data_IF_665485479352
#
_entry.id   IF_665485479352
#
_cell.length_a   1.000
_cell.length_b   1.000
_cell.length_c   1.000
_cell.angle_alpha   90.00
_cell.angle_beta   90.00
_cell.angle_gamma   90.00
#
_symmetry.space_group_name_H-M   'P 1'
#
loop_
_entity.id
_entity.type
_entity.pdbx_description
1 polymer ?
#
# COMPACT_ATOMS: atom_id res chain seq x y z
N UNK A 1 -12.18 14.24 -48.57
CA UNK A 1 -12.14 14.18 -50.03
C UNK A 1 -10.90 14.74 -50.70
N UNK A 2 -10.34 14.06 -51.38
CA UNK A 2 -8.80 14.76 -51.99
C UNK A 2 -8.10 15.65 -51.62
N UNK A 3 -6.72 15.87 -51.71
CA UNK A 3 -5.65 14.84 -52.51
C UNK A 3 -4.28 14.70 -51.22
N UNK A 4 -3.62 14.26 -51.59
CA UNK A 4 -2.87 12.79 -52.94
C UNK A 4 -0.99 13.23 -52.75
N UNK A 5 -0.20 12.17 -52.21
CA UNK A 5 0.57 11.79 -52.91
C UNK A 5 2.14 12.97 -53.24
N UNK A 6 3.16 12.62 -53.45
CA UNK A 6 3.96 11.52 -53.29
C UNK A 6 5.66 12.12 -52.83
N UNK A 7 6.54 11.21 -52.09
CA UNK A 7 7.95 11.08 -53.06
C UNK A 7 8.58 9.83 -52.46
N UNK A 8 8.91 8.86 -53.33
CA UNK A 8 9.76 7.39 -52.62
C UNK A 8 11.12 7.84 -52.76
N UNK A 9 12.02 7.15 -51.16
CA UNK A 9 12.35 5.53 -51.31
C UNK A 9 13.32 5.32 -52.32
N UNK A 10 14.77 4.98 -51.37
CA UNK A 10 15.85 4.66 -52.15
C UNK A 10 16.49 4.36 -50.97
N UNK A 11 17.85 3.68 -50.94
CA UNK A 11 18.37 2.50 -51.16
C UNK A 11 18.63 1.30 -50.40
N UNK A 12 18.99 0.26 -50.17
CA UNK A 12 20.14 -1.04 -50.02
C UNK A 12 21.09 -0.17 -49.55
N UNK A 13 22.16 -1.25 -48.76
CA UNK A 13 22.21 -2.54 -48.12
C UNK A 13 23.71 -3.12 -48.59
N UNK A 14 24.64 -4.20 -47.93
CA UNK A 14 25.56 -4.49 -47.48
C UNK A 14 26.88 -3.82 -47.51
N UNK A 15 27.93 -4.36 -47.18
CA UNK A 15 29.10 -5.32 -47.00
C UNK A 15 29.70 -6.01 -45.95
N UNK A 16 29.88 -7.15 -45.43
CA UNK A 16 30.57 -7.89 -45.36
C UNK A 16 31.68 -8.27 -45.30
N UNK A 17 32.93 -8.71 -45.16
CA UNK A 17 33.93 -9.60 -45.89
C UNK A 17 35.69 -10.36 -45.20
N UNK A 18 35.69 -11.16 -44.67
CA UNK A 18 36.90 -11.51 -44.05
C UNK A 18 37.98 -11.93 -44.29
N UNK A 19 39.01 -12.42 -43.78
CA UNK A 19 40.20 -13.26 -43.89
C UNK A 19 41.89 -12.49 -44.61
N UNK A 20 42.53 -12.86 -43.44
CA UNK A 20 44.06 -14.24 -43.29
C UNK A 20 45.10 -13.43 -44.13
N UNK A 21 46.09 -13.21 -43.39
CA UNK A 21 47.68 -13.62 -43.87
C UNK A 21 48.40 -13.08 -43.00
N UNK A 22 49.28 -14.20 -41.99
CA UNK A 22 49.78 -15.38 -42.22
C UNK A 22 51.33 -15.41 -42.39
N UNK A 23 52.25 -15.91 -41.33
CA UNK A 23 53.72 -16.10 -41.43
C UNK A 23 53.59 -16.95 -39.99
N UNK A 24 55.09 -17.84 -40.15
CA UNK A 24 55.39 -19.12 -39.62
C UNK A 24 57.01 -19.18 -38.90
N UNK A 25 57.26 -19.51 -37.78
CA UNK A 25 58.16 -20.24 -37.21
C UNK A 25 59.16 -19.98 -37.72
N UNK A 26 60.52 -19.67 -36.55
CA UNK A 26 61.28 -20.32 -36.18
C UNK A 26 62.54 -19.95 -35.04
N UNK A 27 62.87 -21.32 -34.55
CA UNK A 27 64.31 -21.59 -33.43
C UNK A 27 64.13 -21.58 -31.85
N UNK A 28 65.06 -21.86 -31.24
CA UNK A 28 64.88 -22.86 -29.88
C UNK A 28 66.06 -22.68 -28.98
N UNK A 29 65.56 -23.17 -27.80
CA UNK A 29 66.51 -23.46 -26.79
C UNK A 29 67.19 -21.91 -25.74
N UNK A 30 66.85 -22.03 -24.17
CA UNK A 30 67.51 -21.93 -23.43
C UNK A 30 68.28 -20.65 -23.14
N UNK A 31 67.69 -19.80 -22.08
CA UNK A 31 68.22 -20.15 -20.77
C UNK A 31 67.19 -19.71 -19.47
N UNK A 32 67.28 -19.75 -18.25
CA UNK A 32 66.60 -19.92 -16.95
C UNK A 32 66.25 -18.34 -16.26
N UNK A 33 65.82 -17.92 -15.96
CA UNK A 33 65.27 -17.16 -14.86
C UNK A 33 65.26 -15.36 -14.92
N UNK A 34 64.38 -14.95 -15.26
CA UNK A 34 63.98 -13.99 -14.26
C UNK A 34 62.52 -13.34 -14.90
N UNK A 35 61.77 -14.51 -14.50
CA UNK A 35 59.82 -14.01 -14.56
C UNK A 35 59.00 -14.92 -12.82
N UNK A 36 59.65 -14.28 -12.27
CA UNK A 36 58.91 -13.86 -10.85
C UNK A 36 59.32 -12.90 -9.92
N UNK A 37 59.23 -11.85 -10.74
CA UNK A 37 59.12 -10.52 -9.93
C UNK A 37 58.54 -9.41 -10.86
N UNK A 38 57.47 -9.74 -11.70
CA UNK A 38 56.93 -8.67 -12.31
C UNK A 38 54.85 -9.12 -12.30
N UNK A 39 54.63 -10.24 -12.40
CA UNK A 39 53.53 -11.01 -11.64
C UNK A 39 53.13 -10.24 -10.22
N UNK A 40 54.20 -10.18 -9.29
CA UNK A 40 54.09 -10.03 -7.80
C UNK A 40 53.41 -8.52 -7.90
N UNK A 41 53.78 -7.19 -8.34
CA UNK A 41 53.05 -6.00 -8.05
C UNK A 41 51.62 -5.68 -8.69
N UNK A 42 51.24 -6.58 -9.56
CA UNK A 42 49.74 -6.56 -10.31
C UNK A 42 48.68 -7.28 -9.49
N UNK A 43 49.22 -8.24 -8.73
CA UNK A 43 48.21 -8.74 -7.99
C UNK A 43 47.83 -7.83 -6.33
N UNK A 44 48.64 -6.89 -5.98
CA UNK A 44 48.48 -6.51 -4.58
C UNK A 44 47.68 -5.39 -4.67
N UNK A 45 47.30 -5.03 -6.07
CA UNK A 45 46.27 -3.66 -6.34
C UNK A 45 45.20 -4.37 -6.24
N UNK A 46 44.83 -5.50 -6.50
CA UNK A 46 43.53 -5.57 -6.69
C UNK A 46 43.29 -6.49 -5.00
N UNK A 47 43.53 -6.73 -4.00
CA UNK A 47 42.84 -7.32 -3.25
C UNK A 47 43.09 -6.17 -1.88
N UNK A 48 43.51 -4.38 -2.26
CA UNK A 48 43.28 -3.53 -1.55
C UNK A 48 41.52 -3.03 -1.53
N UNK A 49 41.16 -3.13 -2.93
CA UNK A 49 40.25 -2.24 -3.66
C UNK A 49 38.96 -3.18 -3.12
N UNK A 50 38.80 -4.37 -2.69
CA UNK A 50 37.59 -5.08 -2.27
C UNK A 50 37.52 -4.61 -0.73
N UNK A 51 38.90 -5.19 -0.17
CA UNK A 51 38.30 -4.84 1.69
C UNK A 51 38.59 -3.69 1.94
N UNK A 52 38.53 -2.46 1.06
CA UNK A 52 37.93 -0.97 1.27
C UNK A 52 36.56 -0.87 0.77
N UNK A 53 36.05 -1.86 -0.07
CA UNK A 53 34.17 -1.62 -0.38
C UNK A 53 33.62 -1.93 0.87
N UNK A 54 34.17 -3.32 1.20
CA UNK A 54 33.59 -4.21 2.21
C UNK A 54 33.58 -3.69 3.50
N UNK A 55 34.36 -2.50 3.91
CA UNK A 55 34.22 -2.27 5.31
C UNK A 55 33.47 -0.72 5.03
N UNK A 56 33.41 -0.33 3.54
CA UNK A 56 32.25 1.16 3.37
C UNK A 56 30.50 0.72 3.54
N UNK A 57 30.39 -0.65 3.42
CA UNK A 57 28.95 -1.37 3.94
C UNK A 57 28.25 -1.64 5.05
N UNK A 58 30.00 -1.78 5.82
CA UNK A 58 29.85 -2.70 6.89
C UNK A 58 29.52 -0.95 7.64
N UNK A 59 29.99 -0.15 7.37
CA UNK A 59 30.22 1.65 8.24
C UNK A 59 28.73 1.83 8.60
N UNK A 60 27.93 1.74 7.61
CA UNK A 60 26.55 2.13 7.36
C UNK A 60 25.54 1.09 8.68
N UNK A 61 25.96 0.07 8.65
CA UNK A 61 25.28 -0.43 9.59
C UNK A 61 25.46 -0.58 11.48
N UNK A 62 26.38 0.58 11.43
CA UNK A 62 26.45 0.72 12.89
C UNK A 62 25.66 1.59 13.67
N UNK A 63 25.47 1.63 14.82
CA UNK A 63 24.00 1.89 15.45
C UNK A 63 24.05 4.02 15.90
N UNK A 64 25.86 4.30 15.46
CA UNK A 64 26.15 5.16 15.35
C UNK A 64 26.64 6.23 14.07
N UNK A 65 25.99 5.79 13.10
CA UNK A 65 26.27 6.16 11.74
C UNK A 65 25.76 6.82 11.90
N UNK A 66 25.46 8.28 10.75
CA UNK A 66 24.20 9.12 10.54
C UNK A 66 23.38 8.00 10.19
N UNK A 67 22.16 7.84 10.90
CA UNK A 67 20.88 7.09 10.55
C UNK A 67 20.29 8.31 9.00
N UNK A 68 20.64 8.11 8.10
CA UNK A 68 19.66 8.17 7.32
C UNK A 68 18.58 8.28 7.09
N UNK A 69 17.56 8.88 7.67
CA UNK A 69 16.71 8.65 8.50
C UNK A 69 15.63 8.31 6.93
N UNK A 70 15.05 7.43 6.75
CA UNK A 70 13.95 7.35 5.77
C UNK A 70 12.84 8.34 5.74
N UNK A 71 12.52 9.10 4.63
CA UNK A 71 11.61 10.13 4.86
C UNK A 71 10.25 10.39 5.04
N UNK A 72 10.08 8.59 5.60
CA UNK A 72 8.73 8.04 6.08
C UNK A 72 8.56 8.32 7.42
N UNK A 73 7.90 9.76 8.04
CA UNK A 73 7.77 9.83 9.77
C UNK A 73 5.96 9.77 9.63
N UNK A 74 5.87 9.09 10.94
CA UNK A 74 4.72 9.13 11.85
C UNK A 74 4.28 10.48 12.24
N UNK A 75 3.55 11.40 11.46
CA UNK A 75 3.49 12.90 12.13
C UNK A 75 2.02 12.45 13.13
N UNK A 76 1.95 13.55 14.05
CA UNK A 76 0.43 13.44 14.70
C UNK A 76 -0.75 13.92 13.95
N UNK A 77 -2.20 12.91 14.04
CA UNK A 77 -3.12 13.73 13.67
C UNK A 77 -3.99 13.40 15.11
N UNK A 78 -4.42 14.75 15.41
CA UNK A 78 -5.62 14.28 16.46
C UNK A 78 -7.08 14.09 15.93
N UNK A 79 -8.20 13.33 16.42
CA UNK A 79 -8.87 12.73 15.94
C UNK A 79 -9.86 12.44 16.99
N UNK A 80 -10.77 13.10 17.14
CA UNK A 80 -12.19 13.57 17.62
C UNK A 80 -13.30 12.19 17.77
N UNK A 81 -12.89 11.55 19.50
CA UNK A 81 -13.67 9.92 19.39
C UNK A 81 -14.95 9.54 19.67
N UNK A 82 -15.42 11.32 20.64
CA UNK A 82 -16.69 11.46 21.38
C UNK A 82 -16.36 12.60 22.37
N UNK A 83 -17.32 12.75 23.32
CA UNK A 83 -17.47 13.03 24.68
C UNK A 83 -17.60 12.14 25.53
N UNK A 84 -16.44 12.36 26.86
CA UNK A 84 -16.28 11.26 27.79
C UNK A 84 -17.24 11.82 29.06
N UNK A 85 -16.90 12.07 30.32
CA UNK A 85 -16.86 12.32 31.20
C UNK A 85 -16.60 13.90 31.70
N UNK A 86 -15.16 13.64 31.27
CA UNK A 86 -14.61 14.73 31.51
C UNK A 86 -14.77 15.68 30.71
N UNK A 87 -15.12 15.65 29.39
CA UNK A 87 -15.29 16.52 28.21
C UNK A 87 -14.55 15.90 26.70
N UNK A 88 -14.20 16.54 25.94
CA UNK A 88 -13.81 15.52 24.35
C UNK A 88 -12.76 14.93 24.56
N UNK A 89 -12.65 13.44 23.97
CA UNK A 89 -11.90 12.62 23.85
C UNK A 89 -11.31 12.87 22.53
N UNK A 90 -9.91 13.54 22.76
CA UNK A 90 -8.96 13.82 21.19
C UNK A 90 -7.88 12.86 21.44
N UNK A 91 -7.60 11.69 20.28
CA UNK A 91 -6.69 10.97 20.45
C UNK A 91 -5.66 11.08 19.18
N UNK A 92 -4.21 11.11 19.32
CA UNK A 92 -3.43 11.05 18.19
C UNK A 92 -3.51 9.75 17.44
N UNK A 93 -4.01 10.14 16.41
CA UNK A 93 -3.89 8.59 15.41
C UNK A 93 -3.06 8.15 14.65
N UNK A 94 -1.69 9.48 14.50
CA UNK A 94 -1.07 9.29 13.86
C UNK A 94 -1.69 9.75 12.21
N UNK A 95 -0.78 9.63 11.25
CA UNK A 95 -0.58 10.22 10.01
C UNK A 95 0.48 9.88 9.11
N UNK A 96 1.27 8.19 8.46
CA UNK A 96 2.66 8.42 7.45
C UNK A 96 2.60 9.69 6.54
N UNK A 97 3.69 10.34 6.95
CA UNK A 97 3.81 10.92 5.75
C UNK A 97 5.82 10.66 5.37
N UNK A 98 5.22 11.22 3.94
CA UNK A 98 6.54 11.80 2.97
C UNK A 98 7.18 13.05 3.72
N UNK A 99 8.33 12.72 5.09
CA UNK A 99 8.91 14.01 5.57
C UNK A 99 10.13 14.25 5.04
N UNK A 100 10.65 14.52 4.11
CA UNK A 100 12.11 14.50 3.87
C UNK A 100 12.32 15.97 4.30
N UNK A 101 12.79 15.79 5.84
CA UNK A 101 13.09 17.51 6.69
C UNK A 101 14.75 18.05 5.98
N UNK A 102 14.77 19.17 5.12
CA UNK A 102 15.83 19.90 4.41
C UNK A 102 16.47 20.93 5.34
N UNK A 103 15.75 20.60 6.69
CA UNK A 103 16.19 21.42 7.66
C UNK A 103 18.11 21.24 7.78
N UNK A 104 18.87 21.24 7.45
CA UNK A 104 20.70 21.42 7.60
C UNK A 104 20.58 21.63 9.26
N UNK A 105 20.55 20.28 9.91
CA UNK A 105 21.45 20.59 11.27
C UNK A 105 22.95 20.80 11.46
N UNK A 106 23.06 22.17 11.37
CA UNK A 106 24.81 22.80 11.23
C UNK A 106 24.99 21.93 12.79
N UNK A 107 25.41 21.03 12.61
CA UNK A 107 26.39 19.96 13.63
C UNK A 107 27.08 21.08 14.32
N UNK A 108 27.23 21.12 15.56
CA UNK A 108 28.11 22.19 16.04
C UNK A 108 29.84 21.89 16.45
N UNK A 109 30.81 22.77 16.18
CA UNK A 109 32.05 21.90 17.01
C UNK A 109 32.10 21.16 17.81
N UNK A 110 31.57 20.80 18.80
CA UNK A 110 31.81 19.89 20.25
C UNK A 110 31.03 18.41 19.67
N UNK A 111 30.21 18.95 18.68
CA UNK A 111 29.35 17.34 18.33
C UNK A 111 30.02 16.77 17.03
N UNK A 112 30.64 17.44 16.20
CA UNK A 112 31.80 17.04 15.47
C UNK A 112 33.34 16.62 15.90
N UNK A 113 33.30 17.64 17.20
CA UNK A 113 34.76 16.94 17.96
C UNK A 113 34.49 15.63 18.75
N UNK A 114 33.13 15.72 19.11
CA UNK A 114 32.18 14.11 19.57
C UNK A 114 32.26 12.87 18.65
N UNK A 115 31.81 12.78 17.39
CA UNK A 115 31.74 12.09 16.17
C UNK A 115 33.63 11.45 15.70
N UNK A 116 34.25 12.70 15.70
CA UNK A 116 35.88 12.46 15.47
C UNK A 116 35.59 11.47 16.69
N UNK A 117 35.78 11.89 18.06
CA UNK A 117 36.22 10.12 19.09
C UNK A 117 35.87 9.52 18.70
N UNK A 118 34.46 9.22 18.85
CA UNK A 118 33.55 8.23 18.56
C UNK A 118 34.26 6.80 17.26
N UNK A 119 34.86 7.97 15.88
CA UNK A 119 35.19 6.90 14.45
C UNK A 119 36.58 7.72 14.31
N UNK A 120 37.70 7.26 15.20
CA UNK A 120 39.10 7.44 15.38
C UNK A 120 39.81 6.83 14.26
N UNK A 121 39.39 6.03 13.12
CA UNK A 121 39.85 5.43 12.57
C UNK A 121 39.50 5.94 10.63
N UNK A 122 38.63 6.89 10.69
CA UNK A 122 38.19 7.59 9.68
C UNK A 122 38.99 9.33 9.78
N UNK A 123 39.28 9.51 8.10
CA UNK A 123 40.37 10.29 7.94
C UNK A 123 39.34 12.12 8.31
N UNK A 124 39.85 13.02 9.35
CA UNK A 124 38.59 13.95 9.50
C UNK A 124 38.25 14.78 8.38
N UNK A 125 39.01 14.63 7.02
CA UNK A 125 38.58 15.54 6.25
C UNK A 125 37.63 14.60 5.35
N UNK A 126 37.76 13.19 5.45
CA UNK A 126 36.87 12.57 4.33
C UNK A 126 35.68 13.00 5.40
N UNK A 127 35.30 12.75 6.60
CA UNK A 127 34.03 12.86 7.57
C UNK A 127 33.33 14.37 7.04
N UNK A 128 34.42 15.31 7.41
CA UNK A 128 34.43 16.63 7.06
C UNK A 128 33.28 16.92 5.79
N UNK A 129 33.82 16.20 4.74
CA UNK A 129 33.38 16.21 3.54
C UNK A 129 31.65 15.27 3.08
N UNK A 130 32.04 14.30 3.79
CA UNK A 130 30.85 13.15 3.94
C UNK A 130 29.51 14.08 5.12
N UNK A 131 29.78 14.83 6.02
CA UNK A 131 28.99 15.81 7.11
C UNK A 131 28.49 16.95 5.56
N UNK A 132 29.23 17.34 4.43
CA UNK A 132 29.32 18.73 3.97
C UNK A 132 28.36 18.53 2.51
N UNK A 133 28.35 16.64 2.12
CA UNK A 133 27.48 16.39 1.16
C UNK A 133 26.28 16.73 1.34
N UNK A 134 25.22 17.48 0.79
CA UNK A 134 23.97 17.23 1.07
C UNK A 134 23.42 16.26 0.58
N UNK A 135 23.22 14.93 1.26
CA UNK A 135 22.58 13.74 1.93
C UNK A 135 21.04 14.34 2.30
N UNK A 136 20.29 15.15 0.98
CA UNK A 136 18.75 15.24 1.49
C UNK A 136 18.33 14.03 1.51
N UNK A 137 17.97 13.95 2.14
CA UNK A 137 17.03 12.39 3.39
C UNK A 137 16.38 11.71 1.82
N UNK A 138 16.76 10.84 1.72
CA UNK A 138 15.70 10.02 0.30
C UNK A 138 14.92 10.10 0.61
N UNK A 139 13.59 10.56 -0.48
CA UNK A 139 12.14 10.33 -0.14
C UNK A 139 12.32 9.06 -0.75
N UNK A 140 10.99 8.29 0.09
CA UNK A 140 10.66 6.98 -0.40
C UNK A 140 10.39 6.69 -2.19
N UNK A 141 11.50 6.10 -2.43
CA UNK A 141 11.85 6.00 -3.66
C UNK A 141 10.45 5.28 -4.95
N UNK A 142 10.65 5.79 -6.08
CA UNK A 142 9.70 6.63 -7.02
C UNK A 142 8.55 5.57 -6.62
N UNK A 143 8.59 3.88 -6.95
CA UNK A 143 7.40 2.53 -6.74
C UNK A 143 7.25 2.19 -4.93
N UNK A 144 7.50 3.35 -4.58
CA UNK A 144 7.49 2.68 -2.70
C UNK A 144 6.70 4.01 -1.80
N UNK A 145 5.51 3.96 -0.99
CA UNK A 145 4.84 4.88 -0.52
C UNK A 145 5.60 4.41 1.03
N UNK A 146 4.94 6.10 1.74
CA UNK A 146 5.38 5.82 2.96
C UNK A 146 3.90 5.75 3.84
N UNK A 147 4.01 4.21 4.56
CA UNK A 147 2.75 3.62 5.05
C UNK A 147 2.60 3.29 6.12
N UNK A 148 1.69 2.59 7.11
CA UNK A 148 1.65 2.24 8.32
C UNK A 148 2.15 0.92 8.15
N UNK A 149 3.33 0.59 9.12
CA UNK A 149 3.99 -0.80 9.30
C UNK A 149 3.23 -1.45 10.53
N UNK A 150 3.34 -0.46 12.06
CA UNK A 150 2.38 -1.06 13.25
C UNK A 150 1.27 -0.64 13.11
N UNK A 151 0.49 -0.74 13.44
CA UNK A 151 -1.23 0.07 14.24
C UNK A 151 -1.81 -0.71 15.12
N UNK A 152 -2.47 0.27 16.23
CA UNK A 152 -2.87 -0.27 18.09
C UNK A 152 -4.09 -0.48 17.84
N UNK A 153 -5.38 -0.93 18.22
CA UNK A 153 -6.53 -0.65 18.13
C UNK A 153 -6.87 -0.52 19.78
N UNK A 154 -6.93 1.39 19.99
CA UNK A 154 -7.10 1.93 20.76
C UNK A 154 -8.87 1.55 20.98
N UNK A 155 -9.01 1.73 22.55
CA UNK A 155 -10.54 1.92 22.74
C UNK A 155 -10.54 2.71 24.37
N UNK A 156 -12.06 3.18 24.08
CA UNK A 156 -12.20 4.78 24.51
C UNK A 156 -13.45 4.69 25.11
N UNK A 157 -13.83 4.64 26.33
CA UNK A 157 -15.27 4.81 26.65
C UNK A 157 -15.87 6.60 26.49
N UNK A 158 -16.53 6.78 25.59
CA UNK A 158 -17.44 7.98 25.23
C UNK A 158 -18.90 7.98 25.82
N UNK A 159 -19.82 8.72 26.31
CA UNK A 159 -20.90 8.74 26.25
C UNK A 159 -21.80 7.94 25.43
N UNK A 160 -21.14 7.66 23.81
CA UNK A 160 -22.01 7.00 23.49
C UNK A 160 -21.72 5.60 23.09
N UNK A 161 -21.05 5.22 24.07
CA UNK A 161 -20.56 3.77 24.55
C UNK A 161 -18.98 3.46 24.42
N UNK A 162 -18.75 2.41 24.20
CA UNK A 162 -16.95 2.52 23.65
C UNK A 162 -17.02 2.59 22.48
N UNK A 163 -15.71 3.18 21.79
CA UNK A 163 -15.49 3.64 21.10
C UNK A 163 -14.11 2.70 20.57
N UNK A 164 -13.60 2.30 19.40
CA UNK A 164 -12.32 1.87 18.84
C UNK A 164 -11.81 2.50 18.13
N UNK A 165 -10.55 2.39 18.00
CA UNK A 165 -9.65 3.40 17.16
C UNK A 165 -8.42 2.83 16.51
N UNK A 166 -8.64 3.10 14.98
CA UNK A 166 -7.04 2.47 14.78
C UNK A 166 -5.62 3.51 15.03
N UNK A 167 -4.70 3.51 15.66
CA UNK A 167 -3.97 4.40 16.20
C UNK A 167 -2.69 3.54 15.23
N UNK A 168 -2.16 4.54 14.55
CA UNK A 168 -0.76 3.98 13.75
C UNK A 168 0.44 4.13 14.91
N UNK A 169 1.51 3.58 15.03
CA UNK A 169 2.25 3.81 16.05
C UNK A 169 3.73 3.88 14.95
N UNK A 170 4.20 3.19 14.07
CA UNK A 170 5.15 3.31 13.21
C UNK A 170 4.82 3.47 11.79
N UNK A 171 5.53 4.11 10.99
CA UNK A 171 5.34 4.18 9.53
C UNK A 171 6.65 3.88 8.42
N UNK A 172 6.48 3.21 7.43
CA UNK A 172 7.78 2.77 6.79
C UNK A 172 7.77 2.88 5.09
N UNK A 173 8.90 3.01 4.34
CA UNK A 173 8.15 3.03 2.86
C UNK A 173 8.44 1.38 2.54
N UNK A 174 7.15 1.51 1.67
CA UNK A 174 7.06 -0.07 1.47
C UNK A 174 6.66 -0.18 -0.09
N UNK A 175 7.50 -0.85 -0.83
CA UNK A 175 7.41 -0.78 -2.27
C UNK A 175 5.53 -0.87 -2.72
N UNK A 176 4.99 -0.50 -3.75
CA UNK A 176 3.56 -0.98 -4.23
C UNK A 176 4.11 -2.61 -5.02
N UNK A 177 2.94 -3.52 -5.06
CA UNK A 177 3.23 -4.55 -6.72
C UNK A 177 2.98 -4.29 -7.67
N UNK A 178 3.12 -4.52 -8.22
CA UNK A 178 2.67 -4.56 -10.20
C UNK A 178 1.37 -5.05 -10.49
N UNK A 179 0.67 -5.20 -10.03
CA UNK A 179 -0.78 -5.56 -9.90
C UNK A 179 -1.39 -5.10 -8.73
N UNK A 180 -2.70 -4.89 -8.80
CA UNK A 180 -4.29 -4.65 -7.74
C UNK A 180 -4.34 -6.28 -6.85
N UNK A 181 -3.63 -6.08 -5.65
CA UNK A 181 -3.73 -7.02 -4.78
C UNK A 181 -3.70 -6.97 -3.00
N UNK A 182 -3.86 -7.56 -2.43
CA UNK A 182 -4.00 -8.06 -0.62
C UNK A 182 -2.39 -7.75 -0.48
N UNK A 183 -2.30 -6.50 0.16
CA UNK A 183 -1.34 -6.82 1.16
C UNK A 183 -1.10 -6.92 2.78
N UNK A 184 -0.44 -7.57 3.11
CA UNK A 184 -0.49 -7.51 4.49
C UNK A 184 -0.34 -6.29 5.28
N UNK A 185 -1.15 -5.96 6.77
CA UNK A 185 -1.41 -5.15 7.04
C UNK A 185 -1.64 -5.28 8.90
N UNK A 186 -0.93 -5.41 9.53
CA UNK A 186 -1.12 -5.96 10.79
C UNK A 186 -1.31 -5.48 12.04
N UNK A 187 -2.89 -5.27 12.76
CA UNK A 187 -3.82 -4.41 13.85
C UNK A 187 -3.24 -5.15 15.21
N UNK A 188 -2.56 -4.28 15.86
CA UNK A 188 -2.54 -5.29 17.36
C UNK A 188 -4.07 -4.70 18.41
N UNK A 189 -5.30 -6.08 18.74
CA UNK A 189 -5.85 -6.18 19.34
C UNK A 189 -5.08 -6.35 20.82
N UNK A 190 -6.11 -5.07 21.84
CA UNK A 190 -6.24 -5.92 23.28
C UNK A 190 -4.53 -4.99 24.12
N UNK A 191 -3.75 -4.34 23.47
CA UNK A 191 -2.40 -4.39 24.06
C UNK A 191 -2.37 -4.34 25.83
N UNK A 192 -1.24 -4.67 25.99
CA UNK A 192 -0.95 -4.81 27.21
C UNK A 192 -1.44 -5.68 28.29
N UNK A 193 -2.37 -6.87 27.43
CA UNK A 193 -3.55 -7.63 28.28
C UNK A 193 -3.13 -9.27 28.06
N UNK A 194 -3.68 -10.04 28.65
CA UNK A 194 -3.21 -11.19 28.32
C UNK A 194 -3.95 -11.62 26.80
N UNK A 195 -4.52 -10.93 26.26
CA UNK A 195 -5.49 -11.01 24.83
C UNK A 195 -5.15 -10.47 23.92
N UNK A 196 -3.84 -9.82 23.92
CA UNK A 196 -2.72 -9.08 23.07
C UNK A 196 -2.52 -10.22 22.14
N UNK A 197 -3.44 -9.79 20.60
CA UNK A 197 -3.86 -10.05 19.35
C UNK A 197 -2.94 -9.83 18.23
N UNK A 198 -2.14 -10.22 17.30
CA UNK A 198 -1.81 -8.93 16.42
C UNK A 198 -2.47 -10.11 14.81
N UNK A 199 -3.74 -9.29 14.53
CA UNK A 199 -4.29 -9.44 13.40
C UNK A 199 -3.88 -9.01 12.06
N UNK A 200 -3.35 -9.74 10.86
CA UNK A 200 -3.38 -8.93 9.85
C UNK A 200 -4.93 -8.52 8.89
N UNK A 201 -5.45 -7.84 9.11
CA UNK A 201 -6.43 -7.26 8.66
C UNK A 201 -6.23 -6.87 7.07
N UNK A 202 -4.80 -6.48 6.57
CA UNK A 202 -4.77 -6.18 5.38
C UNK A 202 -5.05 -5.04 4.71
N UNK A 203 -4.38 -4.62 3.63
CA UNK A 203 -4.42 -3.63 2.72
C UNK A 203 -4.63 -3.74 1.10
N UNK A 204 -5.90 -2.97 0.63
CA UNK A 204 -5.42 -3.40 -0.97
C UNK A 204 -4.71 -2.22 -1.59
N UNK A 205 -3.05 -2.77 -2.38
CA UNK A 205 -2.02 -1.88 -2.92
C UNK A 205 -2.06 -2.14 -4.40
N UNK A 206 -1.29 -1.72 -4.93
CA UNK A 206 -0.82 -1.74 -6.09
C UNK A 206 -1.89 -1.01 -7.64
N UNK A 207 -1.50 -0.78 -8.78
CA UNK A 207 -2.13 -0.04 -9.53
C UNK A 207 -3.24 -1.19 -9.97
N UNK A 208 -4.24 -0.39 -11.24
CA UNK A 208 -5.21 -0.76 -11.82
C UNK A 208 -5.27 -0.58 -13.62
N UNK A 209 -4.85 -1.28 -13.99
CA UNK A 209 -4.15 -1.17 -15.60
C UNK A 209 -5.66 -0.14 -16.62
N UNK A 210 -7.25 -0.45 -16.23
CA UNK A 210 -8.13 -0.18 -16.68
C UNK A 210 -8.63 1.14 -16.57
N UNK A 211 -7.98 2.25 -16.70
CA UNK A 211 -7.56 3.68 -17.19
C UNK A 211 -8.24 4.48 -15.73
N UNK A 212 -8.04 5.91 -15.34
CA UNK A 212 -7.72 6.39 -14.11
C UNK A 212 -9.10 5.97 -13.05
N UNK A 213 -9.94 5.69 -13.69
CA UNK A 213 -11.51 5.57 -13.30
C UNK A 213 -11.37 4.45 -11.50
N UNK A 214 -10.08 3.73 -11.90
CA UNK A 214 -10.76 2.03 -11.34
C UNK A 214 -9.68 2.85 -10.25
N UNK A 215 -9.90 1.61 -9.04
CA UNK A 215 -8.53 1.89 -7.76
C UNK A 215 -8.63 0.89 -7.05
N UNK A 216 -7.33 0.24 -6.63
CA UNK A 216 -7.33 -1.14 -5.98
C UNK A 216 -8.21 -0.84 -5.03
N UNK A 217 -9.48 -1.64 -4.33
CA UNK A 217 -10.38 -1.59 -3.34
C UNK A 217 -10.39 -3.24 -2.45
N UNK A 218 -11.03 -3.26 -1.53
CA UNK A 218 -11.40 -4.66 -1.31
C UNK A 218 -12.85 -5.61 -2.14
N UNK A 219 -12.69 -6.35 -2.53
CA UNK A 219 -13.82 -6.71 -2.97
C UNK A 219 -14.50 -7.66 -2.25
N UNK A 220 -13.57 -8.21 -1.35
CA UNK A 220 -14.32 -9.53 -0.31
C UNK A 220 -13.70 -9.08 1.21
N UNK A 221 -14.51 -8.95 1.80
CA UNK A 221 -13.97 -8.98 3.40
C UNK A 221 -14.53 -10.42 4.32
N UNK A 222 -13.79 -11.05 5.33
CA UNK A 222 -14.39 -11.72 6.13
C UNK A 222 -14.23 -11.67 7.92
N UNK A 223 -14.79 -11.80 8.23
CA UNK A 223 -14.32 -11.96 9.86
C UNK A 223 -13.80 -12.91 10.55
N UNK A 224 -13.18 -12.51 11.57
CA UNK A 224 -11.90 -13.45 12.39
C UNK A 224 -12.51 -12.96 13.26
N UNK A 225 -12.85 -14.29 14.47
CA UNK A 225 -12.68 -13.83 15.60
C UNK A 225 -11.16 -14.22 16.66
N UNK A 226 -11.22 -13.67 17.87
CA UNK A 226 -10.28 -12.95 18.38
C UNK A 226 -10.48 -13.24 19.73
N UNK A 227 -9.80 -14.28 20.75
CA UNK A 227 -10.36 -13.95 22.11
C UNK A 227 -10.09 -12.62 22.97
N UNK A 228 -10.87 -12.24 23.57
CA UNK A 228 -10.56 -10.82 24.24
C UNK A 228 -11.35 -10.81 25.90
N UNK A 229 -11.17 -9.88 26.53
CA UNK A 229 -11.50 -9.61 27.59
C UNK A 229 -13.21 -10.23 28.30
N UNK A 230 -13.93 -9.76 27.50
CA UNK A 230 -15.38 -10.18 27.76
C UNK A 230 -15.55 -10.64 26.54
N UNK A 231 -14.90 -12.64 26.16
CA UNK A 231 -15.31 -13.78 25.02
C UNK A 231 -14.36 -12.99 23.85
N UNK A 232 -14.91 -14.06 22.82
CA UNK A 232 -14.29 -13.67 21.19
C UNK A 232 -15.49 -12.78 20.74
N UNK A 233 -13.93 -11.78 20.24
CA UNK A 233 -14.57 -10.77 19.59
C UNK A 233 -14.31 -10.71 17.90
N UNK A 234 -15.19 -10.51 17.16
CA UNK A 234 -15.28 -10.74 15.55
C UNK A 234 -14.30 -9.34 14.90
N UNK A 235 -13.40 -9.47 14.14
CA UNK A 235 -12.54 -8.33 13.73
C UNK A 235 -12.65 -9.02 12.16
N UNK A 236 -13.01 -7.65 11.53
CA UNK A 236 -13.54 -7.67 9.73
C UNK A 236 -12.13 -7.77 9.14
N UNK A 237 -11.25 -8.35 8.59
CA UNK A 237 -10.29 -8.41 7.82
C UNK A 237 -10.84 -8.26 6.27
N UNK A 238 -10.16 -7.77 5.44
CA UNK A 238 -9.55 -8.02 3.51
C UNK A 238 -9.37 -9.30 3.33
N UNK A 239 -10.29 -10.34 2.50
CA UNK A 239 -10.04 -11.69 2.23
C UNK A 239 -9.38 -11.25 0.49
N UNK A 240 -10.12 -10.38 -0.31
CA UNK A 240 -9.86 -10.26 -1.73
C UNK A 240 -9.67 -8.78 -1.95
N UNK A 241 -9.09 -8.23 -2.77
CA UNK A 241 -8.85 -7.10 -3.74
C UNK A 241 -9.13 -7.08 -4.88
N UNK A 242 -9.48 -5.96 -5.43
CA UNK A 242 -9.47 -6.03 -7.15
C UNK A 242 -10.19 -4.25 -7.47
N UNK A 243 -9.98 -4.47 -8.31
CA UNK A 243 -10.16 -2.96 -9.21
C UNK A 243 -10.95 -2.36 -9.73
N UNK A 244 -11.82 -1.30 -8.60
CA UNK A 244 -13.12 -1.42 -8.79
C UNK A 244 -13.67 0.43 -8.80
N UNK A 245 -14.50 0.55 -9.19
CA UNK A 245 -14.78 1.88 -9.40
C UNK A 245 -15.32 2.56 -8.07
N UNK A 246 -16.34 4.08 -8.32
CA UNK A 246 -15.97 5.01 -7.04
C UNK A 246 -17.34 4.25 -6.09
N UNK A 247 -18.01 3.60 -6.94
CA UNK A 247 -19.47 2.79 -6.06
C UNK A 247 -18.86 1.60 -7.04
N UNK A 248 -19.10 0.29 -6.32
CA UNK A 248 -19.19 -1.26 -7.00
C UNK A 248 -20.09 -1.78 -6.29
N UNK A 249 -19.92 -3.56 -7.13
CA UNK A 249 -20.26 -4.13 -5.61
C UNK A 249 -18.86 -5.03 -4.80
N UNK A 250 -19.17 -5.26 -3.66
CA UNK A 250 -18.47 -6.02 -2.70
C UNK A 250 -19.43 -7.34 -2.34
N UNK A 251 -18.13 -8.27 -2.22
CA UNK A 251 -18.91 -10.08 -2.17
C UNK A 251 -19.67 -9.77 -0.26
N UNK A 252 -20.66 -10.51 -0.42
CA UNK A 252 -21.18 -10.12 0.97
C UNK A 252 -21.85 -11.86 1.13
N UNK A 253 -21.34 -12.79 2.29
CA UNK A 253 -22.04 -14.40 2.04
C UNK A 253 -23.18 -14.01 3.09
N UNK A 254 -24.15 -15.20 2.51
CA UNK A 254 -25.14 -15.38 3.59
C UNK A 254 -25.31 -16.87 3.84
N UNK A 255 -25.54 -17.53 4.92
CA UNK A 255 -25.51 -18.84 5.33
C UNK A 255 -27.34 -19.20 5.25
N UNK A 256 -27.60 -20.22 4.23
CA UNK A 256 -29.30 -20.37 4.08
C UNK A 256 -29.33 -21.86 4.33
N UNK A 257 -30.49 -21.98 5.37
CA UNK A 257 -30.71 -23.38 5.67
C UNK A 257 -31.96 -24.18 4.36
N UNK A 258 -31.97 -24.97 3.41
CA UNK A 258 -32.47 -25.39 2.12
C UNK A 258 -33.07 -27.01 2.43
N UNK A 259 -33.95 -27.02 3.32
CA UNK A 259 -35.14 -27.85 3.49
C UNK A 259 -35.27 -28.88 1.86
N UNK A 260 -34.33 -29.61 1.43
CA UNK A 260 -34.90 -30.84 0.22
C UNK A 260 -35.60 -31.71 0.82
N UNK A 261 -37.01 -31.70 0.13
CA UNK A 261 -37.81 -32.48 0.15
C UNK A 261 -37.15 -34.03 0.24
N UNK A 262 -37.51 -35.05 1.02
CA UNK A 262 -37.20 -36.41 1.68
C UNK A 262 -38.03 -36.96 0.21
N UNK A 263 -36.77 -37.47 -0.89
CA UNK A 263 -37.27 -38.15 -2.11
C UNK A 263 -36.18 -39.70 -1.66
N UNK A 264 -36.66 -40.36 -1.34
CA UNK A 264 -35.84 -41.79 -0.51
C UNK A 264 -34.65 -41.73 -0.14
N UNK A 265 -34.84 -41.23 1.28
CA UNK A 265 -34.53 -42.56 2.03
C UNK A 265 -34.74 -42.02 3.81
N UNK A 266 -35.37 -42.57 4.49
CA UNK A 266 -35.91 -42.64 6.14
C UNK A 266 -34.76 -41.57 6.72
N UNK A 267 -34.88 -40.61 7.88
CA UNK A 267 -33.64 -40.19 9.01
C UNK A 267 -32.46 -38.62 8.20
N UNK A 268 -32.83 -37.93 7.27
CA UNK A 268 -32.36 -36.92 7.10
C UNK A 268 -33.23 -35.36 7.33
N UNK A 269 -33.95 -35.39 8.31
CA UNK A 269 -34.42 -33.54 8.71
C UNK A 269 -33.49 -32.94 9.22
N UNK A 270 -32.32 -32.79 8.51
CA UNK A 270 -31.14 -31.51 8.31
C UNK A 270 -31.15 -30.91 7.33
N UNK A 271 -30.81 -29.50 7.09
CA UNK A 271 -31.28 -28.82 6.25
C UNK A 271 -29.58 -28.54 5.86
N UNK A 272 -29.45 -28.66 4.35
CA UNK A 272 -28.40 -28.49 3.85
C UNK A 272 -27.89 -26.87 4.20
N UNK A 273 -26.66 -26.58 4.20
CA UNK A 273 -26.42 -25.33 4.76
C UNK A 273 -26.05 -25.10 3.51
N UNK A 274 -26.46 -23.64 2.57
CA UNK A 274 -25.99 -23.27 1.31
C UNK A 274 -25.49 -21.96 1.97
N UNK A 275 -24.53 -21.41 1.12
CA UNK A 275 -23.57 -20.05 0.95
C UNK A 275 -23.62 -19.51 -0.19
N UNK A 276 -24.57 -18.23 0.18
CA UNK A 276 -24.56 -17.58 -1.34
C UNK A 276 -24.15 -16.33 -1.00
N UNK A 277 -23.25 -15.55 -1.93
CA UNK A 277 -23.05 -14.32 -2.43
C UNK A 277 -23.98 -13.26 -2.15
N UNK A 278 -24.64 -12.67 -1.16
CA UNK A 278 -25.85 -11.63 -1.71
C UNK A 278 -25.58 -10.33 -2.63
N UNK A 279 -23.68 -9.81 -1.63
CA UNK A 279 -23.13 -8.72 -2.43
C UNK A 279 -23.84 -7.71 -1.46
N UNK A 280 -23.05 -6.63 -1.93
CA UNK A 280 -23.10 -5.50 -0.99
C UNK A 280 -22.38 -4.48 -1.77
N UNK A 281 -23.38 -3.29 -2.14
CA UNK A 281 -22.86 -1.85 -3.26
C UNK A 281 -22.23 -1.09 -1.73
N UNK A 282 -20.45 -1.18 -2.58
CA UNK A 282 -20.59 0.09 -1.68
C UNK A 282 -19.32 1.36 -2.08
N UNK A 283 -19.17 1.86 -1.39
CA UNK A 283 -18.60 3.34 -1.76
C UNK A 283 -19.41 4.17 -2.29
N UNK A 284 -18.60 5.71 -3.11
CA UNK A 284 -19.00 6.60 -3.00
C UNK A 284 -19.49 6.97 -4.71
N UNK A 285 -20.27 7.99 -5.36
CA UNK A 285 -21.17 8.85 -6.21
C UNK A 285 -20.55 10.46 -6.08
N UNK A 286 -19.66 10.47 -7.08
CA UNK A 286 -19.29 11.92 -7.47
C UNK A 286 -20.26 12.57 -8.11
N UNK A 287 -21.01 13.57 -6.98
CA UNK A 287 -21.93 14.72 -6.93
C UNK A 287 -21.51 15.76 -7.60
N UNK A 288 -20.62 15.43 -8.94
CA UNK A 288 -19.53 16.27 -9.56
C UNK A 288 -20.37 17.71 -10.50
N UNK A 289 -21.35 17.84 -10.40
CA UNK A 289 -21.57 19.06 -9.32
C UNK A 289 -22.92 19.15 -8.73
N UNK A 290 -22.64 19.62 -7.29
CA UNK A 290 -23.82 20.27 -6.62
C UNK A 290 -24.60 21.57 -7.90
N UNK A 291 -25.42 20.88 -8.57
CA UNK A 291 -26.43 22.05 -9.10
C UNK A 291 -27.90 21.61 -8.58
N UNK A 292 -27.97 23.13 -7.57
CA UNK A 292 -28.46 23.74 -6.38
C UNK A 292 -29.38 24.58 -7.41
N UNK A 293 -30.31 23.94 -7.70
CA UNK A 293 -31.39 24.30 -8.85
C UNK A 293 -32.26 25.18 -8.08
N UNK A 294 -31.93 26.95 -8.16
CA UNK A 294 -32.34 27.62 -7.90
C UNK A 294 -34.15 27.65 -8.26
N UNK A 295 -34.84 27.77 -7.32
CA UNK A 295 -36.37 27.70 -7.62
C UNK A 295 -36.79 29.26 -7.22
N UNK A 296 -36.29 29.84 -6.42
CA UNK A 296 -36.63 31.66 -6.46
C UNK A 296 -35.55 32.53 -6.59
N UNK A 297 -35.02 33.21 -7.44
CA UNK A 297 -34.13 34.21 -7.78
C UNK A 297 -34.42 35.61 -7.51
N UNK A 298 -33.57 36.20 -6.92
CA UNK A 298 -34.01 37.68 -6.96
C UNK A 298 -34.36 38.55 -7.52
N UNK A 299 -35.91 39.45 -7.76
CA UNK A 299 -36.22 40.22 -8.64
C UNK A 299 -35.10 41.06 -9.30
N UNK A 300 -34.18 41.77 -8.55
CA UNK A 300 -33.43 43.04 -8.45
C UNK A 300 -31.88 42.28 -9.58
N UNK A 301 -31.73 40.98 -8.84
CA UNK A 301 -30.44 40.45 -9.73
C UNK A 301 -30.96 38.84 -9.96
N UNK A 302 -31.04 38.75 -11.06
CA UNK A 302 -30.97 37.65 -11.92
C UNK A 302 -30.45 36.65 -11.52
N UNK A 303 -29.01 36.64 -10.83
CA UNK A 303 -27.51 36.03 -10.58
C UNK A 303 -27.77 35.26 -9.14
N UNK A 304 -28.70 36.19 -8.22
CA UNK A 304 -28.72 35.89 -7.08
C UNK A 304 -29.48 35.21 -6.68
N UNK A 305 -29.47 33.66 -5.99
CA UNK A 305 -30.61 32.65 -5.80
C UNK A 305 -31.02 32.71 -3.92
N UNK A 306 -32.01 33.40 -3.98
CA UNK A 306 -33.00 33.53 -2.90
C UNK A 306 -33.40 32.52 -2.27
N UNK A 307 -33.55 30.64 -2.99
CA UNK A 307 -33.67 29.71 -2.46
C UNK A 307 -33.64 28.62 -3.33
N UNK A 308 -32.24 27.90 -3.17
CA UNK A 308 -32.17 26.30 -4.04
C UNK A 308 -32.77 25.12 -3.19
N UNK A 309 -32.87 24.33 -4.31
CA UNK A 309 -33.04 23.28 -3.98
C UNK A 309 -32.15 22.86 -3.82
N UNK A 310 -31.34 21.73 -3.00
CA UNK A 310 -30.35 20.82 -2.88
C UNK A 310 -30.87 19.27 -4.00
N UNK A 311 -30.41 19.09 -5.20
CA UNK A 311 -30.70 17.62 -5.79
C UNK A 311 -30.21 16.88 -5.13
N UNK A 312 -30.63 15.89 -5.17
CA UNK A 312 -30.21 14.74 -4.27
C UNK A 312 -28.86 14.06 -4.46
N UNK A 313 -28.47 13.79 -3.69
CA UNK A 313 -27.21 12.88 -3.49
C UNK A 313 -27.27 11.61 -4.13
N UNK A 314 -26.67 11.56 -4.92
CA UNK A 314 -26.41 9.90 -6.31
C UNK A 314 -25.65 9.13 -5.23
N UNK A 315 -26.78 8.14 -5.20
CA UNK A 315 -25.96 7.06 -3.36
C UNK A 315 -25.49 5.95 -4.59
N UNK A 316 -25.16 5.28 -3.48
CA UNK A 316 -24.28 3.82 -4.45
C UNK A 316 -25.31 2.74 -4.13
N UNK A 317 -26.28 2.52 -5.01
CA UNK A 317 -27.65 1.62 -5.00
C UNK A 317 -27.28 0.58 -6.00
N UNK A 318 -27.88 -0.93 -5.42
CA UNK A 318 -28.31 -1.83 -6.54
C UNK A 318 -28.65 -1.87 -7.55
N UNK A 319 -28.08 -2.18 -8.55
CA UNK A 319 -29.03 -1.28 -10.36
C UNK A 319 -29.34 -3.33 -10.56
N UNK A 320 -28.91 -4.08 -10.60
CA UNK A 320 -29.32 -5.15 -10.80
C UNK A 320 -29.38 -6.54 -9.86
N UNK A 321 -29.80 -7.85 -10.10
CA UNK A 321 -30.32 -9.00 -8.96
C UNK A 321 -31.01 -10.23 -9.85
N UNK A 322 -30.50 -10.90 -9.10
CA UNK A 322 -30.27 -12.30 -9.40
C UNK A 322 -31.61 -12.82 -8.25
N UNK A 323 -32.09 -13.86 -8.25
CA UNK A 323 -33.29 -14.57 -7.60
C UNK A 323 -32.94 -15.84 -7.52
N UNK A 324 -32.63 -16.23 -6.04
CA UNK A 324 -32.41 -17.62 -5.40
C UNK A 324 -33.49 -18.28 -4.72
N UNK A 325 -33.85 -19.48 -5.08
CA UNK A 325 -34.85 -20.31 -4.66
C UNK A 325 -34.30 -21.03 -3.68
N UNK A 326 -34.90 -21.52 -2.38
CA UNK A 326 -34.85 -22.50 -1.23
C UNK A 326 -35.95 -22.55 -0.94
N UNK A 327 -36.24 -23.89 -0.01
CA UNK A 327 -37.05 -24.26 0.45
C UNK A 327 -36.89 -24.17 2.28
N UNK A 328 -37.81 -23.97 3.03
CA UNK A 328 -37.78 -23.58 4.92
C UNK A 328 -38.02 -24.93 5.20
N UNK A 329 -38.40 -24.83 6.34
CA UNK A 329 -38.69 -26.42 7.44
C UNK A 329 -39.99 -26.63 6.92
N UNK A 330 -40.99 -25.83 6.38
CA UNK A 330 -42.44 -26.46 6.44
C UNK A 330 -42.57 -26.43 4.68
N UNK A 331 -41.78 -26.70 3.98
CA UNK A 331 -41.92 -26.79 2.76
C UNK A 331 -42.11 -25.68 1.83
N UNK A 332 -42.28 -24.22 2.43
CA UNK A 332 -42.70 -23.01 1.60
C UNK A 332 -41.39 -22.57 0.73
N UNK A 333 -41.92 -22.54 -0.50
CA UNK A 333 -40.46 -21.81 -1.15
C UNK A 333 -40.66 -20.61 -0.95
N UNK A 334 -39.19 -20.35 -0.60
CA UNK A 334 -38.49 -18.81 -0.04
C UNK A 334 -37.90 -18.69 -1.15
N UNK A 335 -37.51 -17.24 -1.07
CA UNK A 335 -36.72 -16.92 -2.42
C UNK A 335 -36.00 -15.37 -1.71
N UNK A 336 -34.22 -15.38 -2.15
CA UNK A 336 -33.65 -14.06 -1.55
C UNK A 336 -32.84 -13.57 -3.22
N UNK A 337 -32.85 -12.31 -2.77
CA UNK A 337 -31.90 -11.28 -3.91
C UNK A 337 -30.89 -11.51 -3.91
N UNK A 338 -29.67 -11.58 -4.90
CA UNK A 338 -28.43 -11.46 -4.52
C UNK A 338 -28.60 -10.04 -5.63
N UNK A 339 -27.46 -9.41 -4.99
CA UNK A 339 -27.23 -8.18 -6.10
C UNK A 339 -26.20 -8.50 -7.19
N UNK A 340 -26.35 -8.32 -8.59
CA UNK A 340 -25.28 -8.75 -9.48
C UNK A 340 -24.78 -7.11 -9.87
N UNK A 341 -25.20 -5.96 -9.91
CA UNK A 341 -24.81 -4.90 -10.33
C UNK A 341 -24.89 -3.85 -9.38
N UNK A 342 -24.34 -2.29 -9.39
CA UNK A 342 -24.20 -1.61 -8.81
C UNK A 342 -23.94 -0.06 -9.56
N UNK A 343 -24.84 1.23 -9.04
CA UNK A 343 -24.12 2.13 -9.75
C UNK A 343 -25.19 3.21 -9.04
N UNK A 344 -24.78 4.66 -9.13
CA UNK A 344 -24.96 5.94 -9.01
C UNK A 344 -26.08 6.15 -9.21
N UNK A 345 -27.64 6.50 -8.56
CA UNK A 345 -28.61 6.85 -8.60
C UNK A 345 -29.39 8.07 -8.16
#
# INVERSE_FOLDING_TARGET
>A
MFRLRELFSVIFLLFSFSATIGFSVSKLRRLDNNKAMEDTMLTEISESSTSERIRLDSWLNHPSAINIKSCCERVPKKYFVGQGLDGEILVDIGQCRQSCSTKRTKINRKEFEAILKANYSVDPVELFLAMQRDISPKSCGDDSHCLPTRTVVERHMTMSGMQEVAVIEDCSCLSDPELCHRVEERAIHFPGTPFETSVDVGRCSGPCSSGNSLRCRSTRNKTVAIAGPNGDTCVEVIDKCGCASSCYRASSMEHIYDFVSPMDDETTDSPVIKVVDVGKCVGECNTSHHKEHCVLRDKDDSSKCLMSLTRRENNCVPLGFQLHHFRNKNGTAKSMLSITDCGCQ
#
